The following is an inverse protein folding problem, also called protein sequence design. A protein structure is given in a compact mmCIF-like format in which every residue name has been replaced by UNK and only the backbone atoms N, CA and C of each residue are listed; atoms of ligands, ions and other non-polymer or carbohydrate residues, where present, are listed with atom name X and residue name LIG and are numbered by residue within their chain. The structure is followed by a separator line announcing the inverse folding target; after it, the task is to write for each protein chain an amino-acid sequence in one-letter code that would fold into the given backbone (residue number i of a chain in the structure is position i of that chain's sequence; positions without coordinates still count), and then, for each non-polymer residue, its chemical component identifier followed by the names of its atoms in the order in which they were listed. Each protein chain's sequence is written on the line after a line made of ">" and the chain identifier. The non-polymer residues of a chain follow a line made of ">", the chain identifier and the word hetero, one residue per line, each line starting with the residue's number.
data_IF_330040314184
#
_entry.id   IF_330040314184
#
_cell.length_a   1.000
_cell.length_b   1.000
_cell.length_c   1.000
_cell.angle_alpha   90.00
_cell.angle_beta   90.00
_cell.angle_gamma   90.00
#
_symmetry.space_group_name_H-M   'P 1'
#
loop_
_entity.id
_entity.type
_entity.pdbx_description
1 polymer ?
#
# COMPACT_ATOMS: atom_id res chain seq x y z
N UNK A 1 -6.07 -13.71 -4.45
CA UNK A 1 -6.59 -13.33 -5.42
C UNK A 1 -7.98 -13.97 -4.90
N UNK A 2 -8.89 -13.24 -5.24
CA UNK A 2 -10.22 -13.70 -4.87
C UNK A 2 -10.61 -15.00 -5.80
N UNK A 3 -11.01 -16.71 -5.50
CA UNK A 3 -11.44 -17.40 -6.11
C UNK A 3 -12.42 -17.10 -7.01
N UNK A 4 -12.72 -17.96 -8.42
CA UNK A 4 -13.72 -17.32 -9.42
C UNK A 4 -15.77 -17.57 -8.38
N UNK A 5 -15.23 -18.58 -7.68
CA UNK A 5 -16.52 -18.87 -6.94
C UNK A 5 -17.14 -17.97 -6.35
N UNK A 6 -15.39 -17.34 -5.21
CA UNK A 6 -16.07 -15.90 -4.37
C UNK A 6 -16.60 -14.71 -4.92
N UNK A 7 -15.71 -14.94 -6.86
CA UNK A 7 -16.77 -13.54 -7.29
C UNK A 7 -17.44 -13.88 -7.95
N UNK A 8 -18.19 -14.72 -8.01
CA UNK A 8 -19.65 -14.95 -8.48
C UNK A 8 -20.68 -14.62 -7.60
N UNK A 9 -20.12 -15.22 -5.76
CA UNK A 9 -21.60 -15.00 -5.18
C UNK A 9 -21.45 -13.81 -4.43
N UNK A 10 -20.36 -12.60 -4.73
CA UNK A 10 -19.97 -11.52 -4.56
C UNK A 10 -20.41 -10.54 -5.80
N UNK A 11 -21.07 -11.18 -6.88
CA UNK A 11 -21.52 -10.01 -7.59
C UNK A 11 -21.02 -9.62 -8.73
N UNK A 12 -19.15 -9.99 -8.34
CA UNK A 12 -17.87 -9.32 -8.98
C UNK A 12 -17.80 -10.00 -10.21
N UNK A 13 -18.09 -8.96 -11.48
CA UNK A 13 -17.60 -9.34 -12.89
C UNK A 13 -16.15 -9.00 -13.19
N UNK A 14 -15.05 -9.73 -14.51
CA UNK A 14 -14.33 -9.40 -15.09
C UNK A 14 -14.46 -8.12 -15.58
N UNK A 15 -13.25 -7.70 -15.65
CA UNK A 15 -12.91 -6.00 -16.51
C UNK A 15 -14.04 -6.06 -17.73
N UNK A 16 -13.82 -6.73 -18.84
CA UNK A 16 -14.61 -6.88 -19.96
C UNK A 16 -15.36 -6.65 -19.76
N UNK A 17 -16.63 -7.07 -18.68
CA UNK A 17 -17.82 -6.69 -18.71
C UNK A 17 -18.06 -5.67 -18.53
N UNK A 18 -17.26 -4.80 -18.12
CA UNK A 18 -17.96 -3.12 -17.50
C UNK A 18 -16.55 -2.26 -18.37
N UNK A 19 -16.06 -2.72 -19.22
CA UNK A 19 -14.91 -1.92 -20.01
C UNK A 19 -15.76 -0.83 -20.99
N UNK A 20 -16.89 -1.28 -21.64
CA UNK A 20 -17.81 -0.21 -22.40
C UNK A 20 -18.22 0.73 -21.77
N UNK A 21 -18.51 0.18 -20.56
CA UNK A 21 -19.91 1.18 -19.81
C UNK A 21 -18.33 2.51 -18.39
N UNK A 22 -17.53 2.31 -18.65
CA UNK A 22 -16.52 3.28 -18.04
C UNK A 22 -15.78 3.91 -18.87
N UNK A 23 -16.18 4.55 -20.06
CA UNK A 23 -15.70 4.89 -20.86
C UNK A 23 -16.16 6.48 -20.93
N UNK A 24 -15.19 7.23 -20.47
CA UNK A 24 -15.37 8.76 -19.84
C UNK A 24 -15.35 9.07 -18.58
N UNK A 25 -15.33 7.92 -17.74
CA UNK A 25 -15.40 7.58 -16.39
C UNK A 25 -13.57 8.06 -15.52
N UNK A 26 -13.86 8.70 -14.20
CA UNK A 26 -12.97 8.42 -13.25
C UNK A 26 -11.59 7.60 -12.76
N UNK A 27 -11.06 7.10 -12.45
CA UNK A 27 -10.34 5.78 -12.57
C UNK A 27 -9.64 5.80 -11.07
N UNK A 28 -9.74 5.46 -9.88
CA UNK A 28 -9.49 4.92 -8.70
C UNK A 28 -8.34 3.94 -8.75
N UNK A 29 -7.17 3.63 -8.51
CA UNK A 29 -6.40 3.09 -8.21
C UNK A 29 -5.58 2.54 -7.04
N UNK A 30 -5.63 1.56 -6.34
CA UNK A 30 -4.66 1.22 -5.18
C UNK A 30 -3.61 0.63 -5.17
N UNK A 31 -3.06 -0.20 -4.52
CA UNK A 31 -1.72 -0.61 -3.88
C UNK A 31 -1.90 -2.13 -4.72
N UNK A 32 -2.92 -2.37 -4.76
CA UNK A 32 -3.70 -3.86 -5.68
C UNK A 32 -3.10 -3.75 -7.00
N UNK A 33 -2.98 -2.53 -7.54
CA UNK A 33 -2.29 -2.43 -8.80
C UNK A 33 -1.03 -2.13 -9.09
N UNK A 34 -0.50 -1.86 -8.13
CA UNK A 34 1.04 -2.25 -7.90
C UNK A 34 1.85 -3.27 -7.74
N UNK A 35 1.24 -3.94 -6.50
CA UNK A 35 1.38 -5.45 -6.43
C UNK A 35 1.27 -6.16 -7.78
N UNK A 36 0.21 -6.10 -8.68
CA UNK A 36 0.52 -6.46 -9.97
C UNK A 36 1.28 -6.61 -10.74
N UNK A 37 2.02 -5.23 -11.37
CA UNK A 37 3.01 -5.05 -11.92
C UNK A 37 4.24 -5.46 -10.96
N UNK A 38 4.18 -5.32 -9.36
CA UNK A 38 5.91 -5.76 -8.86
C UNK A 38 5.18 -6.37 -7.09
N UNK A 39 5.39 -7.37 -7.50
CA UNK A 39 4.73 -7.92 -6.41
C UNK A 39 5.76 -7.96 -4.89
N UNK A 40 7.00 -6.78 -5.19
CA UNK A 40 8.04 -6.84 -4.29
C UNK A 40 7.32 -5.75 -3.30
N UNK A 41 6.09 -4.82 -4.08
CA UNK A 41 5.50 -3.28 -3.70
C UNK A 41 4.28 -4.29 -2.65
N UNK A 42 3.98 -5.40 -2.16
CA UNK A 42 3.13 -5.80 -1.39
C UNK A 42 3.78 -5.38 0.30
N UNK A 43 2.56 -4.84 1.20
CA UNK A 43 2.50 -4.85 2.31
C UNK A 43 3.43 -6.22 3.43
N UNK A 44 3.78 -6.97 2.84
CA UNK A 44 4.47 -8.24 3.23
C UNK A 44 5.78 -8.49 2.96
N UNK A 45 6.28 -7.75 2.00
CA UNK A 45 7.67 -7.87 1.02
C UNK A 45 7.99 -6.53 1.47
N UNK A 46 7.36 -5.53 1.52
CA UNK A 46 7.70 -3.96 2.11
C UNK A 46 8.37 -4.23 4.04
N UNK A 47 7.54 -5.02 4.67
CA UNK A 47 7.67 -5.17 5.85
C UNK A 47 8.90 -5.98 6.08
N UNK A 48 9.20 -7.15 5.16
CA UNK A 48 10.10 -7.82 5.49
C UNK A 48 11.11 -7.09 5.36
N UNK A 49 11.79 -6.53 4.09
CA UNK A 49 12.84 -5.64 3.89
C UNK A 49 12.90 -4.76 4.88
N UNK A 50 11.98 -4.14 5.33
CA UNK A 50 12.09 -2.80 6.69
C UNK A 50 12.33 -3.68 8.04
N UNK A 51 11.88 -4.43 8.52
CA UNK A 51 12.08 -5.36 10.26
C UNK A 51 13.69 -5.65 9.90
N UNK A 52 14.25 -5.65 8.83
CA UNK A 52 15.89 -6.51 9.02
C UNK A 52 16.89 -5.07 9.44
N UNK A 53 15.89 -3.57 9.21
CA UNK A 53 16.50 -2.65 9.14
C UNK A 53 16.11 -1.55 10.42
N UNK A 54 15.24 -1.33 10.80
CA UNK A 54 14.31 -1.21 12.06
C UNK A 54 14.55 -1.33 13.14
N UNK A 55 14.18 -0.55 14.09
CA UNK A 55 14.18 -0.94 15.75
C UNK A 55 13.70 -2.09 16.12
N UNK A 56 13.92 -2.92 16.62
CA UNK A 56 13.13 -4.33 17.85
C UNK A 56 11.82 -3.63 18.09
N UNK A 57 11.70 -2.30 18.38
CA UNK A 57 10.26 -2.28 19.11
C UNK A 57 9.44 -2.05 18.35
N UNK A 58 9.47 -1.48 17.18
CA UNK A 58 8.89 -1.37 15.81
C UNK A 58 8.37 -2.97 14.94
N UNK A 59 9.16 -3.75 15.22
CA UNK A 59 8.74 -5.22 14.35
C UNK A 59 8.01 -5.45 15.43
N UNK A 60 8.12 -5.77 16.98
CA UNK A 60 7.10 -6.08 18.26
C UNK A 60 5.67 -5.33 18.01
N UNK A 61 5.81 -4.48 17.24
CA UNK A 61 4.20 -3.19 17.38
C UNK A 61 3.62 -3.91 15.94
N UNK A 62 4.47 -4.19 14.72
CA UNK A 62 3.68 -4.97 13.58
C UNK A 62 3.27 -6.73 14.21
N UNK A 63 3.80 -7.05 15.12
CA UNK A 63 3.40 -8.48 15.40
C UNK A 63 2.47 -8.78 16.22
N UNK A 64 2.28 -7.66 17.67
CA UNK A 64 1.31 -7.47 18.35
C UNK A 64 0.12 -6.89 17.68
N UNK A 65 -0.18 -6.24 17.04
CA UNK A 65 -1.07 -5.48 15.59
C UNK A 65 -1.48 -6.30 14.99
N UNK A 66 -0.81 -7.98 14.22
CA UNK A 66 -0.70 -8.53 13.66
C UNK A 66 -1.06 -8.21 12.14
N UNK A 67 0.04 -7.55 11.62
CA UNK A 67 -0.49 -6.37 10.41
C UNK A 67 1.02 -5.92 10.23
N UNK A 68 0.93 -6.48 8.39
CA UNK A 68 1.93 -5.81 7.72
C UNK A 68 2.26 -4.43 6.74
N UNK A 69 1.04 -4.20 7.32
CA UNK A 69 0.13 -2.50 6.61
C UNK A 69 1.23 -1.51 7.86
N UNK A 70 1.83 -0.54 7.16
CA UNK A 70 2.12 0.55 7.81
C UNK A 70 1.32 1.52 8.20
N UNK A 71 0.73 1.66 7.48
CA UNK A 71 -0.71 2.64 8.04
C UNK A 71 -1.44 2.58 9.27
N UNK A 72 -2.04 1.01 9.46
CA UNK A 72 -2.55 0.54 10.54
C UNK A 72 -1.29 0.93 11.79
N UNK A 73 0.02 0.61 11.58
CA UNK A 73 0.86 0.80 13.01
C UNK A 73 0.82 2.42 12.56
N UNK A 74 1.35 3.36 11.98
CA UNK A 74 1.01 4.71 12.28
C UNK A 74 -0.33 5.47 12.59
N UNK A 75 -1.15 4.90 12.20
CA UNK A 75 -2.34 5.02 12.62
C UNK A 75 -2.49 4.84 14.45
N UNK A 76 -2.04 3.68 15.04
CA UNK A 76 -2.19 3.12 16.38
C UNK A 76 -0.82 4.05 17.12
N UNK A 77 0.09 4.56 16.35
CA UNK A 77 0.82 5.40 16.95
C UNK A 77 0.56 6.69 17.18
N UNK A 78 -0.14 7.25 16.01
CA UNK A 78 -0.25 8.26 16.76
C UNK A 78 -1.69 8.51 17.35
N UNK A 79 -2.82 7.34 17.78
CA UNK A 79 -3.92 7.70 18.11
C UNK A 79 -3.37 7.15 19.81
N UNK A 80 -2.03 6.63 20.08
CA UNK A 80 -1.59 6.71 21.32
C UNK A 80 -0.73 7.67 21.88
N UNK A 81 -0.07 8.54 20.70
CA UNK A 81 0.18 10.25 21.48
C UNK A 81 -0.90 10.82 21.88
N UNK A 82 -2.06 10.82 21.28
CA UNK A 82 -3.35 11.44 21.35
C UNK A 82 -3.93 11.07 22.59
N UNK A 83 -3.69 9.68 22.92
CA UNK A 83 -4.32 9.28 24.32
C UNK A 83 -3.43 9.62 25.65
N UNK A 84 -1.68 9.51 25.24
CA UNK A 84 -0.98 9.85 26.04
C UNK A 84 -0.61 11.54 26.56
N UNK A 85 -1.35 12.28 25.47
CA UNK A 85 -1.41 13.92 25.70
C UNK A 85 -2.51 14.30 26.55
N UNK A 86 -4.05 13.45 26.61
CA UNK A 86 -5.16 13.56 27.41
C UNK A 86 -4.70 13.45 28.85
N UNK A 87 -3.97 11.76 28.37
CA UNK A 87 -3.55 11.29 30.00
C UNK A 87 -3.06 11.79 30.72
N UNK A 88 -2.10 12.40 29.98
CA UNK A 88 -0.47 13.18 31.08
C UNK A 88 0.22 11.68 30.96
N UNK A 89 0.50 11.07 30.27
CA UNK A 89 1.32 10.29 30.17
C UNK A 89 2.68 10.47 29.87
N UNK A 90 3.78 10.27 29.63
CA UNK A 90 4.92 10.00 28.77
C UNK A 90 4.91 9.25 27.43
N UNK A 91 4.65 10.37 26.15
CA UNK A 91 5.03 10.06 25.24
C UNK A 91 6.32 10.62 24.50
N UNK A 92 7.77 11.40 24.88
CA UNK A 92 8.25 11.29 24.09
C UNK A 92 9.39 10.72 23.65
N UNK A 93 9.09 8.95 23.73
CA UNK A 93 9.67 8.36 22.84
C UNK A 93 8.49 7.83 21.29
N UNK A 94 7.29 8.26 21.76
CA UNK A 94 6.27 8.15 20.19
C UNK A 94 6.80 8.85 19.07
N UNK A 95 6.82 10.04 19.29
CA UNK A 95 7.34 10.97 18.61
C UNK A 95 8.78 10.86 17.44
N UNK A 96 9.96 10.42 17.91
CA UNK A 96 10.98 9.48 17.28
C UNK A 96 10.66 8.47 16.55
N UNK A 97 9.82 7.34 17.71
CA UNK A 97 9.41 5.89 16.66
C UNK A 97 8.74 6.76 15.82
N UNK A 98 7.44 7.87 14.88
CA UNK A 98 6.81 7.23 14.24
C UNK A 98 7.62 8.13 13.10
N UNK A 99 8.59 8.90 13.27
CA UNK A 99 9.28 9.64 12.38
C UNK A 99 10.33 8.62 11.58
N UNK A 100 10.83 7.67 12.54
CA UNK A 100 11.87 6.72 12.33
C UNK A 100 10.68 5.67 11.35
N UNK A 101 9.66 5.34 11.88
CA UNK A 101 8.36 4.41 11.17
C UNK A 101 8.29 5.09 9.62
N UNK A 102 8.08 6.09 9.31
CA UNK A 102 8.38 6.86 7.68
C UNK A 102 9.18 7.28 7.25
N UNK A 103 9.95 7.49 7.52
CA UNK A 103 11.61 7.09 6.60
C UNK A 103 11.73 6.20 6.48
N UNK A 104 11.42 4.85 7.68
CA UNK A 104 11.90 3.56 6.81
C UNK A 104 11.04 2.89 6.26
N UNK A 105 9.62 3.69 5.63
CA UNK A 105 8.92 3.16 5.08
C UNK A 105 9.01 3.19 3.54
N UNK A 106 9.68 4.98 3.34
CA UNK A 106 10.04 5.99 2.44
C UNK A 106 11.54 5.35 1.87
N UNK A 107 12.28 5.14 2.61
CA UNK A 107 13.29 3.85 2.47
C UNK A 107 13.16 2.72 1.48
N UNK A 108 12.30 2.32 2.36
CA UNK A 108 11.98 0.76 1.67
C UNK A 108 11.43 0.42 0.79
N UNK A 109 10.44 2.21 0.15
CA UNK A 109 9.29 2.04 -1.24
C UNK A 109 10.48 2.04 -2.27
N UNK A 110 11.41 3.03 -1.96
CA UNK A 110 12.44 3.78 -2.74
C UNK A 110 13.58 2.36 -3.20
N UNK A 111 13.84 1.74 -1.92
CA UNK A 111 14.75 0.45 -2.16
C UNK A 111 14.17 -0.30 -3.37
N UNK A 112 12.89 -0.42 -2.78
CA UNK A 112 11.64 -1.67 -3.40
C UNK A 112 11.47 -1.48 -4.70
N UNK A 113 11.29 0.01 -5.03
CA UNK A 113 10.34 0.58 -6.37
C UNK A 113 11.31 -0.13 -7.44
N UNK A 114 10.63 -0.91 -8.54
CA UNK A 114 11.12 -1.36 -10.12
C UNK A 114 11.47 -0.05 -11.03
N UNK A 115 13.18 -0.41 -11.08
CA UNK A 115 13.44 0.24 -12.56
C UNK A 115 12.46 0.38 -13.77
N UNK A 116 12.26 0.82 -14.31
CA UNK A 116 11.45 1.27 -15.79
C UNK A 116 12.06 -0.03 -16.09
N UNK A 117 13.43 -0.27 -16.63
CA UNK A 117 13.57 -1.87 -17.51
C UNK A 117 12.82 -3.17 -17.19
N UNK A 118 12.35 -3.35 -15.69
CA UNK A 118 12.39 -4.15 -15.06
C UNK A 118 10.78 -5.10 -15.72
N UNK A 119 9.75 -3.53 -15.66
CA UNK A 119 8.41 -3.90 -15.98
C UNK A 119 8.01 -4.08 -17.70
N UNK A 120 8.07 -5.47 -18.11
CA UNK A 120 7.86 -5.58 -19.71
C UNK A 120 7.31 -4.62 -20.42
N UNK A 121 7.50 -3.88 -21.51
CA UNK A 121 7.04 -2.45 -22.51
C UNK A 121 5.94 -3.02 -22.72
N UNK A 122 5.71 -4.41 -23.23
CA UNK A 122 4.24 -4.48 -23.14
C UNK A 122 2.73 -4.53 -22.56
N UNK A 123 3.63 -4.27 -21.15
CA UNK A 123 2.46 -3.84 -20.02
C UNK A 123 2.18 -2.31 -20.18
N UNK A 124 3.00 -1.78 -20.10
CA UNK A 124 3.29 -0.41 -20.89
C UNK A 124 2.26 -0.18 -21.29
N UNK A 125 2.34 -0.35 -22.79
CA UNK A 125 1.39 -0.38 -23.89
C UNK A 125 0.16 -0.39 -23.26
N UNK A 126 -0.45 -1.62 -22.83
CA UNK A 126 -1.64 -2.18 -22.52
C UNK A 126 -2.06 -1.31 -21.73
N UNK A 127 -1.41 -0.60 -20.82
CA UNK A 127 -1.97 -0.04 -19.58
C UNK A 127 -1.96 1.50 -20.16
N UNK A 128 -0.83 2.27 -21.13
CA UNK A 128 -1.61 3.56 -21.96
C UNK A 128 -3.07 3.18 -22.34
N UNK A 129 -3.08 2.48 -23.65
CA UNK A 129 -4.25 2.00 -23.96
C UNK A 129 -5.72 1.99 -22.83
N UNK A 130 -5.54 0.91 -21.93
CA UNK A 130 -6.30 1.25 -20.88
C UNK A 130 -7.03 2.71 -20.63
N UNK A 131 -5.50 3.28 -19.94
CA UNK A 131 -5.74 4.82 -19.17
C UNK A 131 -6.33 5.09 -20.19
N UNK A 132 -6.58 5.98 -21.27
CA UNK A 132 -6.46 6.79 -22.43
C UNK A 132 -8.12 6.86 -21.99
N UNK A 133 -8.83 5.78 -21.62
CA UNK A 133 -10.55 5.77 -21.69
C UNK A 133 -10.93 6.71 -20.39
N UNK A 134 -10.04 7.00 -19.46
CA UNK A 134 -10.63 7.34 -18.31
C UNK A 134 -10.67 9.15 -18.49
N UNK A 135 -11.09 9.90 -17.66
CA UNK A 135 -10.59 11.73 -17.68
C UNK A 135 -9.58 12.11 -16.76
N UNK A 136 -10.00 10.90 -15.52
CA UNK A 136 -8.92 11.55 -14.27
C UNK A 136 -8.60 10.15 -13.86
N UNK A 137 -7.38 10.17 -13.52
CA UNK A 137 -6.59 8.96 -12.45
C UNK A 137 -6.06 9.09 -11.47
N UNK A 138 -7.16 8.92 -10.32
CA UNK A 138 -6.38 8.84 -9.14
C UNK A 138 -5.91 7.52 -8.39
N UNK A 139 -5.31 8.21 -7.23
CA UNK A 139 -4.42 6.65 -6.66
C UNK A 139 -4.41 7.16 -5.06
N UNK A 140 -4.16 5.91 -4.19
CA UNK A 140 -3.60 6.40 -2.87
C UNK A 140 -2.18 5.34 -2.66
N UNK A 141 -1.19 5.16 -3.91
CA UNK A 141 -0.15 4.51 -3.56
C UNK A 141 1.12 5.67 -3.37
N UNK A 142 1.86 5.12 -2.66
CA UNK A 142 2.90 5.95 -1.90
C UNK A 142 4.44 5.44 -3.50
N UNK A 143 4.07 4.95 -4.29
CA UNK A 143 5.21 4.70 -5.23
C UNK A 143 4.27 4.82 -6.56
#
# INVERSE_FOLDING_TARGET
>A
MIEEKEKFELGIKDWDYYADSVINADLFIGNGFSINLCKRLSYISLFENFSNQCNPKLVQLFEKLKTSNFETVLKALNNAEIIAKIFNLNYEELIPTILELKKGLIKTISETHPEYKEINPEIFRSLAVEFAHFNDIYTTNYD
#
